data_IF_394552618017
#
_entry.id   IF_394552618017
#
_cell.length_a   1.000
_cell.length_b   1.000
_cell.length_c   1.000
_cell.angle_alpha   90.00
_cell.angle_beta   90.00
_cell.angle_gamma   90.00
#
_symmetry.space_group_name_H-M   'P 1'
#
loop_
_entity.id
_entity.type
_entity.pdbx_description
1 polymer ?
#
# COMPACT_ATOMS: atom_id res chain seq x y z
N UNK A 1 -20.10 -23.55 35.11
CA UNK A 1 -20.62 -22.22 33.96
C UNK A 1 -20.35 -20.86 34.37
N UNK A 2 -19.20 -21.08 33.63
CA UNK A 2 -18.15 -19.51 33.72
C UNK A 2 -17.31 -19.16 32.61
N UNK A 3 -18.40 -18.50 31.49
CA UNK A 3 -18.30 -18.07 30.53
C UNK A 3 -17.14 -17.04 30.52
N UNK A 4 -16.45 -17.38 29.55
CA UNK A 4 -15.47 -16.53 29.50
C UNK A 4 -15.08 -15.75 28.29
N UNK A 5 -15.67 -14.61 28.52
CA UNK A 5 -15.68 -13.13 27.57
C UNK A 5 -14.42 -13.02 26.54
N UNK A 6 -14.62 -13.99 25.69
CA UNK A 6 -13.55 -13.59 24.40
C UNK A 6 -14.34 -11.95 23.80
N UNK A 7 -12.98 -11.00 24.08
CA UNK A 7 -13.48 -9.50 23.32
C UNK A 7 -12.22 -8.43 24.16
N UNK A 8 -10.88 -9.31 23.92
CA UNK A 8 -10.39 -7.74 23.82
C UNK A 8 -8.94 -7.91 22.73
N UNK A 9 -9.15 -7.88 21.92
CA UNK A 9 -7.73 -8.20 21.18
C UNK A 9 -7.65 -7.45 19.19
N UNK A 10 -9.42 -6.70 18.95
CA UNK A 10 -9.93 -6.18 17.82
C UNK A 10 -9.51 -5.01 17.69
N UNK A 11 -9.30 -3.77 18.52
CA UNK A 11 -9.37 -2.85 18.18
C UNK A 11 -7.70 -2.09 18.00
N UNK A 12 -7.32 -2.23 17.99
CA UNK A 12 -5.86 -1.94 17.39
C UNK A 12 -5.12 -1.86 15.99
N UNK A 13 -6.21 -2.33 14.89
CA UNK A 13 -6.55 -1.86 13.47
C UNK A 13 -6.64 -0.73 12.85
N UNK A 14 -7.44 0.03 13.23
CA UNK A 14 -8.15 0.95 12.84
C UNK A 14 -7.83 2.39 12.38
N UNK A 15 -6.14 2.59 12.24
CA UNK A 15 -5.75 3.31 12.16
C UNK A 15 -4.37 3.47 10.89
N UNK A 16 -4.57 2.01 10.40
CA UNK A 16 -3.50 1.85 9.37
C UNK A 16 -3.94 1.66 8.03
N UNK A 17 -3.70 2.70 6.93
CA UNK A 17 -3.91 2.20 5.47
C UNK A 17 -3.69 0.86 5.01
N UNK A 18 -4.08 0.44 4.28
CA UNK A 18 -4.75 -0.91 4.01
C UNK A 18 -3.89 -1.15 2.33
N UNK A 19 -4.02 0.36 1.67
CA UNK A 19 -3.36 -0.09 0.44
C UNK A 19 -2.45 1.24 0.20
N UNK A 20 -1.54 0.96 -0.71
CA UNK A 20 -0.22 1.95 -0.62
C UNK A 20 -0.01 2.54 -2.47
N UNK A 21 0.50 3.24 -2.44
CA UNK A 21 0.47 3.58 -3.73
C UNK A 21 2.28 3.22 -4.44
N UNK A 22 2.39 3.18 -5.73
CA UNK A 22 3.53 2.28 -5.82
C UNK A 22 4.71 3.91 -5.86
N UNK A 23 4.40 5.02 -5.80
CA UNK A 23 5.22 6.09 -4.88
C UNK A 23 4.97 6.32 -3.49
N UNK A 24 4.31 5.96 -3.26
CA UNK A 24 4.48 6.12 -1.33
C UNK A 24 5.66 4.63 -1.17
N UNK A 25 5.50 3.42 -1.41
CA UNK A 25 6.36 2.39 -1.62
C UNK A 25 7.85 2.72 -1.89
N UNK A 26 8.01 3.53 -2.99
CA UNK A 26 9.59 3.71 -3.61
C UNK A 26 9.91 5.09 -2.67
N UNK A 27 9.70 5.54 -1.68
CA UNK A 27 9.71 6.60 -0.82
C UNK A 27 10.23 5.97 0.23
N UNK A 28 10.36 4.67 0.60
CA UNK A 28 10.99 3.88 1.66
C UNK A 28 12.05 2.63 1.17
N UNK A 29 13.15 3.45 0.45
CA UNK A 29 13.80 3.01 -0.27
C UNK A 29 15.42 3.16 0.80
N UNK A 30 15.32 3.39 1.98
CA UNK A 30 16.55 3.51 2.96
C UNK A 30 16.81 1.74 3.69
N UNK A 31 18.07 1.60 3.89
CA UNK A 31 18.32 0.21 4.31
C UNK A 31 17.96 0.14 6.11
N UNK A 32 17.42 1.46 6.86
CA UNK A 32 16.50 1.60 8.03
C UNK A 32 15.34 1.15 7.64
N UNK A 33 14.72 2.04 6.77
CA UNK A 33 13.38 1.39 5.96
C UNK A 33 13.08 1.25 4.84
N UNK A 34 13.15 -0.12 4.53
CA UNK A 34 13.25 -0.48 3.49
C UNK A 34 11.71 -1.55 2.65
N UNK A 35 11.07 -1.08 2.12
CA UNK A 35 9.92 -2.04 1.59
C UNK A 35 10.01 -2.16 -0.02
N UNK A 36 9.75 -3.42 0.06
CA UNK A 36 9.29 -4.18 -1.59
C UNK A 36 8.24 -4.21 -1.78
N UNK A 37 8.05 -4.63 -3.08
CA UNK A 37 6.61 -5.28 -3.37
C UNK A 37 6.80 -6.22 -4.27
N UNK A 38 5.54 -7.43 -3.89
CA UNK A 38 5.80 -8.85 -4.01
C UNK A 38 4.54 -9.38 -4.10
N UNK A 39 4.16 -9.46 -5.82
CA UNK A 39 2.73 -10.12 -6.05
C UNK A 39 1.26 -9.44 -5.46
N UNK A 40 1.77 -7.83 -5.33
CA UNK A 40 0.41 -7.15 -4.76
C UNK A 40 0.68 -6.66 -3.47
N UNK A 41 1.72 -7.57 -2.19
CA UNK A 41 1.97 -7.22 -1.01
C UNK A 41 3.50 -6.50 -0.85
N UNK A 42 3.20 -5.90 -0.01
CA UNK A 42 4.45 -5.33 0.52
C UNK A 42 4.79 -5.55 1.32
N UNK A 43 6.85 -5.56 2.03
CA UNK A 43 7.21 -6.07 3.51
C UNK A 43 8.68 -5.44 3.60
N UNK A 44 8.24 -4.81 4.93
CA UNK A 44 9.63 -4.27 5.51
C UNK A 44 10.04 -4.46 6.15
N UNK A 45 11.62 -4.75 5.62
CA UNK A 45 12.55 -6.16 6.23
C UNK A 45 13.91 -4.65 7.36
N UNK A 46 14.61 -5.27 7.88
CA UNK A 46 15.87 -5.21 8.10
C UNK A 46 16.66 -6.72 9.18
N UNK A 47 18.12 -6.23 8.88
CA UNK A 47 18.99 -7.72 9.02
C UNK A 47 19.94 -7.73 8.24
N UNK A 48 20.75 -9.11 8.26
CA UNK A 48 21.83 -9.65 7.63
C UNK A 48 21.03 -10.32 6.44
N UNK A 49 22.25 -10.06 5.25
CA UNK A 49 21.78 -10.98 3.89
C UNK A 49 20.53 -10.10 3.24
N UNK A 50 20.42 -9.13 3.60
CA UNK A 50 19.29 -7.86 2.68
C UNK A 50 19.82 -7.08 1.66
N UNK A 51 21.67 -7.35 1.47
CA UNK A 51 22.13 -6.49 0.45
C UNK A 51 21.51 -6.19 -0.98
N UNK A 52 20.88 -7.27 -1.29
CA UNK A 52 20.02 -7.67 -2.95
C UNK A 52 18.64 -6.97 -3.02
N UNK A 53 18.23 -6.65 -1.39
CA UNK A 53 16.73 -6.04 -0.82
C UNK A 53 16.64 -4.91 -0.68
N UNK A 54 18.03 -4.15 -0.41
CA UNK A 54 18.14 -2.70 -0.01
C UNK A 54 18.63 -2.27 -1.19
N UNK A 55 19.32 -2.73 -2.29
CA UNK A 55 19.30 -2.46 -3.45
C UNK A 55 18.26 -2.43 -4.37
N UNK A 56 17.30 -3.22 -4.16
CA UNK A 56 15.69 -3.11 -5.29
C UNK A 56 14.76 -2.50 -3.85
N UNK A 57 14.95 -1.83 -2.80
CA UNK A 57 14.18 -0.96 -1.93
C UNK A 57 13.51 0.15 -2.75
N UNK A 58 12.18 0.09 -2.85
CA UNK A 58 10.95 0.79 -3.41
C UNK A 58 10.67 0.38 -4.66
N UNK A 59 11.34 -0.95 -4.84
CA UNK A 59 10.75 -1.47 -6.18
C UNK A 59 9.80 -2.93 -5.99
N UNK A 60 9.40 -3.60 -7.52
CA UNK A 60 8.83 -4.28 -7.77
C UNK A 60 9.58 -5.32 -8.12
N UNK A 61 9.55 -6.43 -7.03
CA UNK A 61 10.69 -7.63 -6.81
C UNK A 61 10.02 -8.91 -7.19
N UNK A 62 8.36 -8.85 -7.94
CA UNK A 62 7.67 -9.85 -8.37
C UNK A 62 8.18 -10.67 -8.93
N UNK A 63 8.91 -10.30 -9.76
CA UNK A 63 9.92 -10.91 -11.00
C UNK A 63 10.68 -12.14 -10.20
N UNK A 64 11.38 -12.08 -8.91
CA UNK A 64 11.99 -13.30 -8.73
C UNK A 64 10.75 -14.38 -7.88
N UNK A 65 9.60 -14.05 -7.92
CA UNK A 65 9.09 -14.67 -7.75
C UNK A 65 7.64 -15.60 -8.86
N UNK A 66 7.37 -16.70 -8.60
CA UNK A 66 6.98 -17.53 -9.18
C UNK A 66 4.98 -16.95 -8.82
N UNK A 67 4.34 -16.09 -9.82
CA UNK A 67 2.86 -15.93 -9.37
C UNK A 67 1.99 -16.99 -8.74
N UNK A 68 2.44 -18.46 -9.09
CA UNK A 68 1.29 -19.17 -8.93
C UNK A 68 2.14 -19.98 -7.60
N UNK A 69 3.07 -20.43 -7.41
CA UNK A 69 3.64 -21.02 -5.83
C UNK A 69 3.98 -19.88 -5.18
N UNK A 70 3.96 -18.71 -5.04
CA UNK A 70 4.12 -17.90 -4.09
C UNK A 70 5.93 -17.83 -3.68
N UNK A 71 6.69 -18.68 -4.02
CA UNK A 71 7.52 -19.20 -3.75
C UNK A 71 8.98 -18.44 -5.06
N UNK A 72 9.65 -18.21 -4.88
CA UNK A 72 11.10 -17.80 -5.67
C UNK A 72 11.55 -19.00 -6.63
N UNK A 73 11.55 -18.43 -7.62
CA UNK A 73 11.85 -19.05 -8.82
C UNK A 73 12.61 -20.13 -9.09
N UNK A 74 12.86 -20.98 -9.83
CA UNK A 74 13.75 -22.37 -9.83
C UNK A 74 14.56 -21.99 -10.84
N UNK A 75 15.55 -22.68 -11.16
CA UNK A 75 16.41 -22.62 -12.45
C UNK A 75 17.03 -24.34 -12.63
N UNK A 76 17.23 -24.49 -13.61
CA UNK A 76 18.31 -26.28 -13.37
C UNK A 76 19.26 -25.75 -13.79
N UNK A 77 20.27 -25.68 -12.82
CA UNK A 77 21.93 -25.29 -13.29
C UNK A 77 22.18 -26.46 -14.14
N UNK A 78 22.93 -25.86 -15.28
CA UNK A 78 23.49 -26.84 -16.43
C UNK A 78 24.89 -27.71 -15.96
N UNK A 79 25.24 -27.49 -15.38
CA UNK A 79 26.74 -28.29 -14.94
C UNK A 79 26.32 -29.57 -13.68
N UNK A 80 25.76 -29.17 -12.84
CA UNK A 80 24.77 -29.71 -11.82
C UNK A 80 23.81 -31.50 -12.35
N UNK A 81 23.07 -30.64 -12.75
CA UNK A 81 21.36 -30.78 -13.22
C UNK A 81 20.97 -31.13 -11.99
N UNK A 82 20.98 -29.80 -11.23
CA UNK A 82 19.97 -29.51 -9.60
C UNK A 82 19.10 -28.68 -9.81
N UNK A 83 18.00 -28.11 -9.69
CA UNK A 83 16.99 -27.23 -9.58
C UNK A 83 17.42 -26.23 -8.20
N UNK A 84 17.90 -25.44 -8.78
CA UNK A 84 18.47 -24.00 -7.64
C UNK A 84 17.72 -23.22 -7.74
N UNK A 85 17.51 -22.30 -6.86
CA UNK A 85 16.90 -20.69 -6.54
C UNK A 85 17.47 -19.99 -7.62
N UNK A 86 16.28 -19.41 -8.56
CA UNK A 86 17.05 -17.83 -9.12
C UNK A 86 17.33 -16.98 -8.22
N UNK A 87 18.66 -16.48 -8.34
CA UNK A 87 18.94 -15.38 -7.72
C UNK A 87 20.18 -14.53 -8.29
N UNK A 88 19.66 -13.99 -9.48
CA UNK A 88 20.64 -13.32 -10.35
C UNK A 88 21.22 -11.66 -9.77
N UNK A 89 20.88 -11.39 -8.65
CA UNK A 89 21.40 -10.06 -7.89
C UNK A 89 21.89 -10.81 -6.60
N UNK A 90 22.10 -12.29 -6.42
CA UNK A 90 22.64 -12.33 -4.82
C UNK A 90 21.88 -13.16 -3.98
N UNK A 91 22.37 -13.92 -3.17
CA UNK A 91 21.43 -14.57 -2.15
C UNK A 91 20.92 -13.76 -1.39
N UNK A 92 19.68 -13.75 -0.97
CA UNK A 92 18.71 -12.86 -0.39
C UNK A 92 18.47 -13.83 1.11
N UNK A 93 17.54 -13.28 2.44
CA UNK A 93 17.10 -14.00 3.05
C UNK A 93 16.04 -15.17 2.74
N UNK A 94 16.42 -15.86 3.64
CA UNK A 94 15.87 -17.40 3.80
C UNK A 94 15.87 -17.92 2.25
N UNK A 95 16.65 -17.54 1.93
CA UNK A 95 17.21 -18.27 0.49
C UNK A 95 18.11 -19.64 1.00
N UNK A 96 17.78 -21.10 0.42
CA UNK A 96 18.61 -21.99 0.52
C UNK A 96 19.97 -21.68 -0.25
N UNK A 97 21.33 -22.36 0.39
CA UNK A 97 22.46 -22.08 -0.42
C UNK A 97 22.60 -23.15 -1.14
N UNK A 98 23.77 -22.60 -2.61
CA UNK A 98 23.77 -23.80 -3.93
C UNK A 98 24.42 -25.43 -3.36
N UNK A 99 25.09 -25.05 -2.36
CA UNK A 99 26.10 -26.22 -1.63
C UNK A 99 25.53 -26.38 -0.76
N UNK A 100 26.00 -27.77 -0.21
CA UNK A 100 25.51 -28.11 1.16
C UNK A 100 26.55 -27.37 2.10
N UNK A 101 26.01 -26.72 3.18
CA UNK A 101 26.29 -25.60 4.03
C UNK A 101 25.89 -26.44 5.84
N UNK A 102 26.86 -26.40 6.72
CA UNK A 102 26.49 -26.41 7.82
C UNK A 102 25.80 -25.83 8.70
N UNK A 103 25.98 -24.13 8.17
CA UNK A 103 25.68 -22.65 8.71
C UNK A 103 24.17 -23.08 8.52
N UNK A 104 23.42 -23.37 7.39
CA UNK A 104 21.93 -22.80 7.05
C UNK A 104 20.99 -23.93 8.00
N UNK A 105 20.13 -23.97 8.54
CA UNK A 105 19.17 -24.61 9.60
C UNK A 105 17.60 -24.57 8.79
N UNK A 106 17.05 -25.75 8.64
CA UNK A 106 16.05 -25.81 8.18
C UNK A 106 14.94 -26.15 8.83
N UNK A 107 15.19 -26.53 10.16
CA UNK A 107 14.27 -27.49 10.72
C UNK A 107 13.05 -26.11 11.21
N UNK A 108 13.24 -25.13 10.81
CA UNK A 108 11.87 -23.80 11.54
C UNK A 108 11.94 -23.03 10.69
N UNK A 109 11.82 -22.87 9.48
CA UNK A 109 12.08 -21.78 8.44
C UNK A 109 10.96 -21.48 7.71
N UNK A 110 10.08 -20.36 8.11
CA UNK A 110 9.20 -19.58 7.41
C UNK A 110 9.97 -18.82 6.77
N UNK A 111 9.64 -18.67 5.53
CA UNK A 111 10.45 -17.59 4.50
C UNK A 111 10.16 -17.00 5.09
N UNK A 112 9.94 -15.07 4.94
CA UNK A 112 10.12 -14.02 5.45
C UNK A 112 8.66 -13.89 4.19
N UNK A 113 8.93 -13.62 2.99
CA UNK A 113 7.67 -14.03 1.83
C UNK A 113 6.37 -14.36 2.21
N UNK A 114 6.68 -15.47 2.67
CA UNK A 114 5.21 -16.32 3.68
C UNK A 114 5.00 -15.70 4.70
N UNK A 115 6.05 -15.20 5.89
CA UNK A 115 5.22 -14.65 6.78
C UNK A 115 4.37 -13.41 6.74
N UNK A 116 3.17 -13.35 7.69
CA UNK A 116 2.26 -12.15 7.36
C UNK A 116 2.94 -10.84 8.42
N UNK A 117 3.67 -11.31 9.16
CA UNK A 117 4.41 -10.67 10.35
C UNK A 117 5.23 -9.59 9.45
N UNK A 118 5.50 -9.79 8.34
CA UNK A 118 6.22 -8.72 7.44
C UNK A 118 5.57 -8.19 6.31
N UNK A 119 4.20 -8.04 6.28
CA UNK A 119 3.37 -7.65 5.48
C UNK A 119 2.44 -6.48 6.13
N UNK A 120 2.96 -5.23 5.38
CA UNK A 120 2.36 -4.27 5.68
C UNK A 120 1.00 -3.89 5.61
N UNK A 121 0.83 -4.54 4.55
CA UNK A 121 -0.46 -4.18 3.25
C UNK A 121 -0.69 -4.38 1.86
N UNK A 122 -1.48 -3.89 1.43
CA UNK A 122 -1.53 -3.89 -0.35
C UNK A 122 -1.04 -2.82 -1.18
N UNK A 123 -0.63 -3.30 -2.37
CA UNK A 123 -0.30 -2.24 -3.27
C UNK A 123 -1.71 -2.03 -4.01
N UNK A 124 -1.78 -0.67 -4.38
CA UNK A 124 -3.08 -0.82 -5.48
C UNK A 124 -3.68 -0.63 -6.80
N UNK A 125 -3.72 -1.74 -6.95
CA UNK A 125 -4.45 -1.60 -8.52
C UNK A 125 -4.43 -0.30 -9.52
N UNK A 126 -4.40 0.32 -8.80
CA UNK A 126 -4.51 1.86 -9.62
C UNK A 126 -4.94 2.98 -9.07
N UNK A 127 -3.84 3.86 -9.03
CA UNK A 127 -3.64 5.13 -8.38
C UNK A 127 -4.89 6.21 -9.33
N UNK A 128 -4.91 7.15 -8.38
CA UNK A 128 -5.69 8.21 -8.86
C UNK A 128 -5.39 9.75 -8.61
N UNK A 129 -5.40 10.74 -9.23
CA UNK A 129 -5.36 12.08 -8.17
C UNK A 129 -6.07 12.69 -7.87
N UNK A 130 -6.56 13.30 -6.94
CA UNK A 130 -7.79 14.09 -6.07
C UNK A 130 -7.21 15.36 -6.21
N UNK A 131 -8.27 16.48 -6.14
CA UNK A 131 -7.82 17.83 -5.72
C UNK A 131 -8.64 18.02 -4.22
N UNK A 132 -8.24 18.03 -3.17
CA UNK A 132 -9.37 18.31 -2.03
C UNK A 132 -8.79 19.99 -1.89
N UNK A 133 -10.12 20.45 -1.50
CA UNK A 133 -10.34 21.97 -1.73
C UNK A 133 -11.35 22.18 -0.03
N UNK A 134 -10.29 23.08 0.75
CA UNK A 134 -10.95 23.34 1.90
C UNK A 134 -11.71 24.60 2.13
N UNK A 135 -12.90 24.51 2.22
CA UNK A 135 -13.59 25.66 1.69
C UNK A 135 -13.20 27.08 2.70
N UNK A 136 -12.99 26.61 3.93
CA UNK A 136 -12.69 27.69 4.99
C UNK A 136 -11.57 28.24 4.78
N UNK A 137 -10.59 28.02 4.08
CA UNK A 137 -8.91 28.43 4.19
C UNK A 137 -8.74 28.64 2.68
N UNK A 138 -9.45 28.51 1.46
CA UNK A 138 -9.54 28.73 0.36
C UNK A 138 -8.14 27.70 -0.29
N UNK A 139 -7.96 26.93 0.45
CA UNK A 139 -6.53 26.09 -0.21
C UNK A 139 -6.74 25.06 -0.51
N UNK A 140 -6.29 24.35 -2.00
CA UNK A 140 -6.00 23.22 -2.81
C UNK A 140 -5.20 22.33 -2.62
N UNK A 141 -5.20 20.66 -2.48
CA UNK A 141 -4.18 20.02 -2.41
C UNK A 141 -4.30 18.59 -3.32
N UNK A 142 -3.49 18.38 -4.17
CA UNK A 142 -3.22 17.39 -4.83
C UNK A 142 -2.78 16.25 -3.89
N UNK A 143 -3.81 14.87 -4.07
CA UNK A 143 -3.45 13.48 -3.01
C UNK A 143 -3.93 12.71 -4.32
N UNK A 144 -2.70 11.82 -3.95
CA UNK A 144 -2.60 10.53 -5.01
C UNK A 144 -2.86 9.70 -3.87
N UNK A 145 -4.71 8.68 -4.49
CA UNK A 145 -5.19 7.90 -3.93
C UNK A 145 -4.96 6.79 -4.55
N UNK A 146 -5.44 5.38 -3.57
CA UNK A 146 -6.10 4.08 -4.19
C UNK A 146 -7.41 4.18 -4.56
N UNK A 147 -7.78 3.52 -6.03
CA UNK A 147 -8.99 3.83 -6.43
C UNK A 147 -10.39 2.64 -5.27
N UNK A 148 -9.63 1.58 -4.88
CA UNK A 148 -10.04 0.61 -3.54
C UNK A 148 -10.35 1.29 -1.90
N UNK A 149 -9.64 2.46 -2.07
CA UNK A 149 -10.02 3.40 -0.76
C UNK A 149 -10.90 3.63 -0.34
N UNK A 150 -11.32 3.55 0.92
CA UNK A 150 -12.59 4.48 1.56
C UNK A 150 -12.32 5.65 1.92
N UNK A 151 -13.33 7.05 1.52
CA UNK A 151 -12.66 8.29 2.20
C UNK A 151 -12.08 8.52 3.65
N UNK A 152 -12.70 7.58 4.57
CA UNK A 152 -12.06 7.33 5.66
C UNK A 152 -10.15 7.23 6.04
N UNK A 153 -10.05 6.60 4.81
CA UNK A 153 -8.73 6.12 4.27
C UNK A 153 -8.16 7.47 3.90
N UNK A 154 -9.05 8.07 2.89
CA UNK A 154 -8.25 9.42 2.59
C UNK A 154 -8.18 10.49 3.05
N UNK A 155 -9.32 10.46 3.96
CA UNK A 155 -9.22 11.45 5.03
C UNK A 155 -7.98 11.14 5.90
N UNK A 156 -7.65 9.91 6.51
CA UNK A 156 -6.66 9.33 7.36
C UNK A 156 -4.88 9.89 6.88
N UNK A 157 -5.25 9.90 5.33
CA UNK A 157 -3.91 10.47 4.22
C UNK A 157 -3.81 11.56 4.42
N UNK A 158 -5.20 12.57 4.39
CA UNK A 158 -5.31 13.59 4.43
C UNK A 158 -4.99 14.42 5.67
N UNK A 159 -5.08 13.76 6.45
CA UNK A 159 -4.58 14.36 7.81
C UNK A 159 -3.13 14.69 8.36
N UNK A 160 -2.14 14.16 7.14
CA UNK A 160 -0.49 14.38 7.46
C UNK A 160 -0.55 15.72 7.11
N UNK A 161 -1.53 16.25 5.97
CA UNK A 161 -1.13 17.88 5.40
C UNK A 161 -2.49 18.79 6.03
N UNK A 162 -3.08 18.16 6.68
CA UNK A 162 -4.10 19.16 8.03
C UNK A 162 -4.10 18.44 9.22
N UNK A 163 -3.59 18.51 10.07
CA UNK A 163 -3.91 17.96 11.37
C UNK A 163 -5.54 18.09 11.86
N UNK A 164 -6.09 18.97 11.56
CA UNK A 164 -7.54 18.80 11.67
C UNK A 164 -8.30 18.76 10.94
N UNK A 165 -8.26 17.85 10.23
CA UNK A 165 -8.85 17.13 8.91
C UNK A 165 -9.82 15.89 9.42
N UNK A 166 -9.79 15.45 10.42
CA UNK A 166 -10.51 14.63 11.63
C UNK A 166 -12.28 15.62 11.68
N UNK A 167 -12.19 16.75 11.74
CA UNK A 167 -13.31 17.64 11.91
C UNK A 167 -13.97 18.07 11.10
N UNK A 168 -14.01 17.44 9.99
CA UNK A 168 -14.26 18.24 8.21
C UNK A 168 -15.29 17.25 7.62
N UNK A 169 -16.56 17.85 7.51
CA UNK A 169 -17.42 16.75 6.25
C UNK A 169 -17.02 17.02 5.00
N UNK A 170 -16.95 16.01 4.07
CA UNK A 170 -16.27 15.63 3.03
C UNK A 170 -17.38 15.53 2.13
N UNK A 171 -17.62 16.58 1.28
CA UNK A 171 -19.16 16.84 0.10
C UNK A 171 -17.99 16.42 -1.46
N UNK A 172 -19.19 15.90 -2.10
CA UNK A 172 -18.69 16.20 -3.82
C UNK A 172 -19.66 17.15 -4.28
N UNK A 173 -19.63 17.24 -5.44
CA UNK A 173 -20.56 18.27 -6.49
C UNK A 173 -21.12 17.41 -7.09
N UNK A 174 -22.51 17.60 -7.22
CA UNK A 174 -23.07 16.91 -7.48
C UNK A 174 -24.42 17.39 -8.45
N UNK A 175 -24.54 17.77 -9.37
CA UNK A 175 -25.41 18.79 -10.10
C UNK A 175 -25.67 19.65 -9.94
N UNK A 176 -24.26 20.88 -9.37
CA UNK A 176 -24.07 21.66 -8.75
C UNK A 176 -24.77 21.98 -7.30
N UNK A 177 -25.34 20.83 -6.30
CA UNK A 177 -25.39 20.92 -4.89
C UNK A 177 -24.35 20.13 -4.27
N UNK A 178 -23.78 20.76 -3.52
CA UNK A 178 -23.06 20.18 -2.15
C UNK A 178 -23.58 19.14 -1.06
N UNK A 179 -23.39 17.34 -2.04
CA UNK A 179 -23.75 16.48 -1.42
C UNK A 179 -22.62 15.54 -0.37
N UNK A 180 -23.25 15.48 1.05
CA UNK A 180 -22.22 14.67 1.59
C UNK A 180 -22.04 13.57 1.30
N UNK A 181 -20.38 13.08 1.23
CA UNK A 181 -20.11 11.42 1.14
C UNK A 181 -20.18 10.40 2.21
N UNK A 182 -19.91 9.08 2.34
CA UNK A 182 -20.21 8.24 2.65
C UNK A 182 -19.03 7.63 3.18
N UNK A 183 -18.41 8.05 4.65
CA UNK A 183 -17.21 8.07 4.92
C UNK A 183 -16.32 6.48 4.72
N UNK A 184 -17.54 5.38 4.82
CA UNK A 184 -17.01 3.78 4.89
C UNK A 184 -17.32 3.29 3.53
N UNK A 185 -17.63 4.24 2.39
CA UNK A 185 -17.48 3.97 1.26
C UNK A 185 -16.44 4.23 -0.13
N UNK A 186 -16.16 3.40 -0.95
CA UNK A 186 -14.72 4.35 -1.60
C UNK A 186 -15.37 5.32 -2.43
N UNK A 187 -14.67 5.70 -3.52
CA UNK A 187 -15.43 6.75 -4.45
C UNK A 187 -15.94 6.47 -5.65
N UNK A 188 -16.18 5.41 -5.84
CA UNK A 188 -17.08 4.91 -6.83
C UNK A 188 -18.28 5.00 -6.26
N UNK A 189 -18.16 3.93 -5.52
CA UNK A 189 -19.68 4.13 -4.48
C UNK A 189 -19.94 5.36 -4.01
N UNK A 190 -19.37 6.17 -3.82
CA UNK A 190 -19.77 7.99 -3.73
C UNK A 190 -20.26 8.84 -4.96
N UNK A 191 -20.22 7.91 -6.10
CA UNK A 191 -20.59 8.92 -7.25
C UNK A 191 -19.40 9.23 -8.32
N UNK A 192 -18.07 8.98 -8.11
CA UNK A 192 -17.10 9.65 -8.76
C UNK A 192 -16.15 8.47 -9.15
N UNK A 193 -17.10 7.79 -10.02
CA UNK A 193 -16.24 7.15 -10.81
C UNK A 193 -15.33 7.23 -11.80
N UNK A 194 -13.98 5.93 -11.86
CA UNK A 194 -12.74 6.25 -12.38
C UNK A 194 -12.80 6.69 -14.15
N UNK A 195 -12.56 7.83 -14.27
CA UNK A 195 -12.49 8.44 -15.51
C UNK A 195 -11.52 8.39 -16.43
N UNK A 196 -10.16 7.49 -16.17
CA UNK A 196 -8.94 7.21 -16.71
C UNK A 196 -9.17 6.27 -17.73
N UNK A 197 -9.96 5.79 -17.87
CA UNK A 197 -10.28 4.90 -19.26
C UNK A 197 -10.83 5.93 -20.27
N UNK A 198 -11.92 6.69 -20.21
CA UNK A 198 -11.95 7.56 -20.54
C UNK A 198 -11.19 8.36 -21.16
N UNK A 199 -10.10 9.06 -20.36
CA UNK A 199 -8.90 9.75 -20.64
C UNK A 199 -7.73 9.25 -21.43
N UNK A 200 -7.60 8.21 -21.25
CA UNK A 200 -6.60 7.70 -21.89
C UNK A 200 -7.08 7.33 -23.47
N UNK A 201 -8.49 6.74 -23.54
CA UNK A 201 -9.09 6.85 -24.87
C UNK A 201 -9.21 8.08 -25.86
N UNK A 202 -9.38 9.13 -25.11
CA UNK A 202 -9.62 10.42 -25.89
C UNK A 202 -7.92 11.15 -25.62
N UNK A 203 -6.92 10.54 -25.32
CA UNK A 203 -5.97 11.29 -25.36
C UNK A 203 -6.00 12.52 -24.52
N UNK A 204 -6.62 12.52 -23.52
CA UNK A 204 -6.77 14.01 -22.45
C UNK A 204 -6.12 13.38 -21.13
N UNK A 205 -5.51 14.74 -20.66
CA UNK A 205 -4.23 15.03 -19.37
C UNK A 205 -5.07 14.50 -17.70
N UNK A 206 -4.85 13.21 -17.42
CA UNK A 206 -5.39 13.10 -16.07
C UNK A 206 -5.25 14.44 -15.17
N UNK A 207 -4.06 14.59 -15.52
CA UNK A 207 -3.80 15.71 -14.15
C UNK A 207 -4.69 17.09 -14.53
N UNK A 208 -5.04 17.32 -15.67
CA UNK A 208 -6.06 18.77 -15.79
C UNK A 208 -7.76 18.13 -15.50
N UNK A 209 -7.86 16.99 -15.56
CA UNK A 209 -9.27 16.82 -14.91
C UNK A 209 -9.32 16.04 -13.88
N UNK A 210 -8.84 16.35 -12.66
CA UNK A 210 -8.65 15.52 -11.51
C UNK A 210 -10.04 15.73 -10.44
N UNK A 211 -10.69 14.95 -10.35
CA UNK A 211 -11.91 15.39 -9.52
C UNK A 211 -11.69 16.07 -8.13
N UNK A 212 -12.66 17.01 -8.06
CA UNK A 212 -12.47 17.64 -6.94
C UNK A 212 -13.30 17.56 -5.66
N UNK A 213 -12.71 17.28 -4.41
CA UNK A 213 -13.61 16.95 -3.09
C UNK A 213 -13.35 18.19 -2.76
N UNK A 214 -14.61 18.54 -1.92
CA UNK A 214 -14.60 19.91 -0.85
C UNK A 214 -15.14 19.62 0.50
N UNK A 215 -13.82 19.84 1.14
CA UNK A 215 -13.92 19.90 2.97
C UNK A 215 -14.67 20.96 3.49
N UNK A 216 -15.61 20.63 4.07
CA UNK A 216 -16.13 21.74 5.05
C UNK A 216 -16.16 21.20 6.32
N UNK A 217 -15.58 22.60 7.24
CA UNK A 217 -15.01 22.15 8.45
C UNK A 217 -16.44 22.53 9.40
N UNK A 218 -16.32 21.49 10.33
CA UNK A 218 -17.49 21.56 11.30
C UNK A 218 -16.80 22.18 12.42
N UNK A 219 -17.78 23.03 13.19
CA UNK A 219 -16.99 23.92 14.13
C UNK A 219 -17.54 22.73 15.16
N UNK A 220 -16.48 21.76 15.40
CA UNK A 220 -16.60 20.82 16.73
C UNK A 220 -15.40 21.44 17.40
N UNK A 221 -15.80 21.51 18.60
CA UNK A 221 -14.84 22.46 20.14
C UNK A 221 -13.51 21.32 20.17
N UNK A 222 -12.43 20.72 19.23
CA UNK A 222 -11.70 19.61 19.63
C UNK A 222 -10.46 20.51 19.66
N UNK A 223 -10.36 21.44 20.88
CA UNK A 223 -9.28 22.15 21.10
C UNK A 223 -8.34 21.16 22.10
N UNK A 224 -7.41 20.59 22.21
CA UNK A 224 -6.74 20.38 23.70
C UNK A 224 -5.44 19.69 22.94
#
# INVERSE_FOLDING_TARGET
>A
MTETKDGDSDVKHSNRLRFFTPREVASHNMATDCWVSINYRYSCHTGTLVEPLILHAGEDISHWFNADTEDVKYHVDRERNLSVPFVPYGRFLHVPPPDPSAQWCTADLLPWWRDPKYVVGRLTKKARWLEIVNMLTQQRHSLEVCCEETIAEIQTRYLQLNAHAGSYTWKRLEDDEFVPMHMQRTLDENGIPDESPIFERFDMDEQQFMPTLHIYYDDDLTVM
#
